data_IF_990764940349
#
_entry.id   IF_990764940349
#
_cell.length_a   1.000
_cell.length_b   1.000
_cell.length_c   1.000
_cell.angle_alpha   90.00
_cell.angle_beta   90.00
_cell.angle_gamma   90.00
#
_symmetry.space_group_name_H-M   'P 1'
#
loop_
_entity.id
_entity.type
_entity.pdbx_description
1 polymer ?
#
# COMPACT_ATOMS: atom_id res chain seq x y z
N UNK A 1 9.54 -2.58 11.65
CA UNK A 1 8.55 -1.85 11.08
C UNK A 1 8.12 -0.82 11.41
N UNK A 2 7.72 -0.13 10.89
CA UNK A 2 7.35 1.38 11.24
C UNK A 2 5.92 1.87 10.33
N UNK A 3 5.02 2.59 10.75
CA UNK A 3 3.96 3.26 10.62
C UNK A 3 4.43 4.74 10.18
N UNK A 4 4.32 4.85 8.84
CA UNK A 4 4.74 6.16 8.19
C UNK A 4 3.31 6.70 7.65
N UNK A 5 2.95 8.11 7.69
CA UNK A 5 1.93 9.19 6.80
C UNK A 5 2.68 9.77 5.66
N UNK A 6 2.24 8.90 4.57
CA UNK A 6 2.19 9.49 3.18
C UNK A 6 1.58 10.58 2.55
N UNK A 7 1.90 11.79 2.51
CA UNK A 7 1.18 12.80 1.57
C UNK A 7 1.72 13.39 -0.10
N UNK A 8 1.11 12.36 -0.55
CA UNK A 8 1.60 12.24 -1.99
C UNK A 8 0.92 13.15 -2.60
N UNK A 9 1.98 14.39 -3.32
CA UNK A 9 2.06 15.66 -3.84
C UNK A 9 1.50 15.50 -5.21
N UNK A 10 1.95 14.29 -5.72
CA UNK A 10 1.20 14.27 -7.37
C UNK A 10 0.51 12.43 -6.88
N UNK A 11 -0.37 12.66 -8.22
CA UNK A 11 -1.50 11.02 -8.19
C UNK A 11 -0.43 10.19 -9.34
N UNK A 12 0.86 10.12 -9.28
CA UNK A 12 1.28 9.07 -10.00
C UNK A 12 1.07 7.29 -9.62
N UNK A 13 0.69 6.51 -10.54
CA UNK A 13 0.35 5.35 -10.10
C UNK A 13 1.82 4.81 -9.55
N UNK A 14 0.85 3.71 -8.34
CA UNK A 14 2.22 3.14 -7.57
C UNK A 14 3.13 4.51 -6.73
N UNK A 15 2.92 5.22 -6.82
CA UNK A 15 3.86 6.33 -6.42
C UNK A 15 4.27 6.04 -4.51
N UNK A 16 3.67 6.57 -4.00
CA UNK A 16 4.51 5.79 -2.32
C UNK A 16 4.80 4.46 -2.54
N UNK A 17 4.12 3.08 -3.69
CA UNK A 17 4.65 2.33 -3.43
C UNK A 17 6.53 1.89 -3.73
N UNK A 18 6.44 2.68 -4.97
CA UNK A 18 7.57 3.02 -5.51
C UNK A 18 8.82 3.64 -4.69
N UNK A 19 8.56 5.07 -4.15
CA UNK A 19 8.88 6.08 -3.73
C UNK A 19 9.50 5.03 -2.34
N UNK A 20 8.66 4.39 -1.75
CA UNK A 20 9.32 3.73 -0.34
C UNK A 20 9.75 2.52 -0.40
N UNK A 21 9.85 1.72 -1.65
CA UNK A 21 10.55 0.79 -1.62
C UNK A 21 12.23 1.23 -2.56
N UNK A 22 12.39 2.50 -3.16
CA UNK A 22 13.46 2.67 -3.99
C UNK A 22 14.46 3.48 -2.76
N UNK A 23 13.69 3.40 -1.44
CA UNK A 23 14.53 4.15 -0.28
C UNK A 23 15.10 2.75 0.76
N UNK A 24 14.19 1.85 0.17
CA UNK A 24 14.75 0.52 1.06
C UNK A 24 13.71 0.36 2.33
N UNK A 25 12.53 0.80 1.93
CA UNK A 25 11.23 0.35 2.89
C UNK A 25 10.05 0.01 2.52
N UNK A 26 10.37 -0.97 1.54
CA UNK A 26 9.16 -1.49 1.10
C UNK A 26 7.90 -2.04 1.78
N UNK A 27 6.69 -1.11 1.51
CA UNK A 27 5.25 -1.43 2.08
C UNK A 27 5.13 -3.20 2.56
N UNK A 28 4.83 -2.79 3.59
CA UNK A 28 4.18 -4.42 4.23
C UNK A 28 2.69 -5.35 3.30
N UNK A 29 3.24 -6.22 2.80
CA UNK A 29 2.00 -7.23 1.68
C UNK A 29 2.00 -6.20 0.51
N UNK A 30 3.22 -5.80 -0.14
CA UNK A 30 3.57 -5.12 -1.61
C UNK A 30 3.94 -6.74 -2.53
N UNK A 31 2.97 -6.90 -3.24
CA UNK A 31 3.41 -7.97 -3.66
C UNK A 31 3.97 -7.97 -5.03
N UNK A 32 4.58 -6.53 -5.60
CA UNK A 32 5.24 -6.53 -6.77
C UNK A 32 6.44 -5.61 -6.20
N UNK A 33 6.56 -4.48 -5.42
CA UNK A 33 7.82 -4.00 -5.35
C UNK A 33 8.55 -4.86 -4.28
N UNK A 34 9.81 -4.71 -4.21
CA UNK A 34 10.48 -5.24 -2.51
C UNK A 34 10.66 -6.83 -2.88
N UNK A 35 10.34 -7.07 -3.97
CA UNK A 35 10.01 -8.81 -4.42
C UNK A 35 11.15 -9.36 -5.45
N UNK A 36 11.25 -10.71 -5.68
CA UNK A 36 11.76 -11.50 -7.06
C UNK A 36 10.90 -10.82 -7.78
N UNK A 37 11.10 -10.98 -9.30
CA UNK A 37 10.49 -10.87 -10.70
C UNK A 37 9.27 -12.79 -10.55
N UNK A 38 10.02 -13.19 -10.35
CA UNK A 38 9.27 -14.55 -10.08
C UNK A 38 7.74 -14.79 -9.03
N UNK A 39 8.36 -14.12 -8.32
CA UNK A 39 7.04 -13.93 -7.16
C UNK A 39 5.92 -12.94 -7.62
N UNK A 40 6.79 -11.79 -8.15
CA UNK A 40 5.45 -10.97 -8.58
C UNK A 40 4.71 -11.16 -9.55
N UNK A 41 5.35 -12.05 -10.86
CA UNK A 41 4.66 -12.67 -11.74
C UNK A 41 3.84 -14.03 -11.02
N UNK A 42 3.79 -14.78 -10.27
CA UNK A 42 3.47 -15.78 -9.89
C UNK A 42 1.86 -15.45 -8.77
N UNK A 43 2.22 -13.96 -8.39
CA UNK A 43 1.13 -13.68 -7.80
C UNK A 43 0.16 -12.67 -8.60
N UNK A 44 0.75 -11.99 -9.32
CA UNK A 44 0.04 -11.45 -10.83
C UNK A 44 -1.42 -12.76 -11.74
N UNK A 45 -0.30 -13.85 -11.41
CA UNK A 45 -1.01 -15.15 -12.42
C UNK A 45 -1.86 -15.56 -10.98
N UNK A 46 -2.18 -14.81 -9.67
CA UNK A 46 -2.68 -15.60 -8.67
C UNK A 46 -2.64 -17.22 -8.40
N UNK A 47 -1.30 -17.86 -8.42
CA UNK A 47 -0.55 -18.67 -8.57
C UNK A 47 -0.44 -18.90 -6.50
N UNK A 48 0.41 -18.28 -6.32
CA UNK A 48 0.66 -18.13 -4.95
C UNK A 48 -0.43 -18.57 -4.18
N UNK A 49 -0.47 -18.92 -2.78
CA UNK A 49 -1.42 -19.38 -1.97
C UNK A 49 -1.08 -18.11 -1.01
N UNK A 50 -2.52 -17.90 -0.33
CA UNK A 50 -2.35 -16.75 0.92
C UNK A 50 -1.06 -17.07 2.33
N UNK A 51 -0.75 -18.62 1.92
CA UNK A 51 0.31 -18.04 3.43
C UNK A 51 1.22 -18.56 2.98
N UNK A 52 1.96 -18.74 1.68
CA UNK A 52 3.13 -18.50 1.10
C UNK A 52 3.29 -16.95 0.75
N UNK A 53 2.04 -16.41 0.77
CA UNK A 53 2.16 -14.64 0.54
C UNK A 53 2.50 -13.95 1.91
N UNK A 54 1.90 -14.46 2.78
CA UNK A 54 2.34 -13.80 4.15
C UNK A 54 3.54 -14.42 4.55
N UNK A 55 4.25 -15.27 4.27
CA UNK A 55 5.64 -16.17 4.05
C UNK A 55 6.93 -15.22 3.81
N UNK A 56 6.52 -14.95 2.33
CA UNK A 56 7.45 -13.88 1.41
C UNK A 56 7.02 -12.52 1.93
N UNK A 57 6.10 -11.79 1.81
CA UNK A 57 6.06 -10.15 1.75
C UNK A 57 4.95 -9.78 3.43
N UNK A 58 4.85 -11.11 4.13
CA UNK A 58 4.86 -10.33 5.49
C UNK A 58 3.25 -9.98 5.73
N UNK A 59 2.43 -10.32 4.81
CA UNK A 59 0.80 -9.34 5.30
C UNK A 59 0.23 -10.07 3.84
N UNK A 60 -1.41 -10.38 4.61
CA UNK A 60 -2.54 -10.96 3.38
C UNK A 60 -2.59 -9.84 2.50
N UNK A 61 -2.37 -8.22 2.55
CA UNK A 61 -2.57 -7.23 1.45
C UNK A 61 -1.94 -6.62 2.06
N UNK A 62 -1.85 -5.33 0.66
CA UNK A 62 -0.68 -3.99 0.99
C UNK A 62 -1.39 -3.47 2.01
N UNK A 63 -0.31 -3.17 2.96
CA UNK A 63 -0.58 -2.21 4.11
C UNK A 63 -0.58 -0.93 3.65
N UNK A 64 -1.45 -0.67 2.69
CA UNK A 64 -1.49 1.02 2.43
C UNK A 64 -2.93 1.54 2.46
N UNK A 65 -3.00 2.29 3.51
CA UNK A 65 -4.67 2.96 3.69
C UNK A 65 -4.34 4.16 3.29
N UNK A 66 -5.71 4.42 2.30
CA UNK A 66 -6.03 6.03 2.17
C UNK A 66 -6.79 6.84 3.18
N UNK A 67 -6.17 7.62 4.18
CA UNK A 67 -6.78 7.94 5.62
C UNK A 67 -7.11 8.99 5.27
N UNK A 68 -7.11 10.14 5.03
CA UNK A 68 -7.61 11.34 4.85
C UNK A 68 -7.78 11.85 3.48
N UNK A 69 -8.78 12.67 2.96
CA UNK A 69 -9.07 13.22 2.18
C UNK A 69 -9.29 14.45 2.02
N UNK A 70 -8.29 15.52 1.96
CA UNK A 70 -9.26 16.75 1.95
C UNK A 70 -8.94 17.54 0.86
N UNK A 71 -10.56 18.60 0.51
CA UNK A 71 -10.49 19.15 -0.71
C UNK A 71 -11.91 20.42 -0.75
N UNK A 72 -12.07 21.52 -1.83
CA UNK A 72 -12.59 22.34 -1.71
C UNK A 72 -13.80 22.30 -2.86
N UNK A 73 -14.66 21.95 -3.11
CA UNK A 73 -15.61 21.41 -3.95
C UNK A 73 -17.35 22.20 -3.69
N UNK A 74 -17.50 23.42 -4.67
CA UNK A 74 -18.58 24.15 -4.71
C UNK A 74 -18.48 25.44 -3.55
N UNK A 75 -17.36 25.79 -3.31
CA UNK A 75 -16.88 26.79 -1.81
C UNK A 75 -17.27 25.81 -0.68
N UNK A 76 -17.29 25.07 -0.43
CA UNK A 76 -17.47 24.02 0.62
C UNK A 76 -16.21 23.11 0.76
N UNK A 77 -15.77 23.71 2.13
CA UNK A 77 -14.47 22.48 2.24
C UNK A 77 -14.73 21.02 3.17
N UNK A 78 -14.15 20.10 2.65
CA UNK A 78 -14.76 18.62 2.88
C UNK A 78 -13.19 18.00 3.17
N UNK A 79 -13.66 17.38 4.49
CA UNK A 79 -12.09 16.64 5.14
C UNK A 79 -12.93 15.54 5.54
N UNK A 80 -12.48 14.34 5.09
CA UNK A 80 -13.07 12.92 5.03
C UNK A 80 -11.81 12.35 5.90
N UNK A 81 -12.34 11.53 6.63
CA UNK A 81 -11.01 10.72 7.90
C UNK A 81 -11.94 9.37 7.56
N UNK A 82 -10.84 8.54 7.14
CA UNK A 82 -11.69 6.98 7.00
C UNK A 82 -11.48 6.59 8.67
N UNK A 83 -12.28 5.31 8.73
CA UNK A 83 -11.58 4.68 10.25
C UNK A 83 -11.04 3.93 9.85
N UNK A 84 -9.60 3.98 10.65
CA UNK A 84 -9.09 2.59 10.47
C UNK A 84 -9.52 1.29 11.40
N UNK A 85 -9.95 0.39 10.14
CA UNK A 85 -10.77 -0.98 10.67
C UNK A 85 -9.86 -1.81 11.78
N UNK A 86 -10.38 -2.86 12.59
CA UNK A 86 -9.70 -3.61 12.64
C UNK A 86 -9.06 -4.71 11.89
N UNK A 87 -8.80 -4.69 10.26
CA UNK A 87 -8.47 -5.43 9.41
C UNK A 87 -6.92 -4.93 9.10
N UNK A 88 -6.10 -4.40 10.14
CA UNK A 88 -4.93 -3.98 10.18
C UNK A 88 -4.05 -4.59 11.45
N UNK A 89 -5.14 -5.24 12.45
CA UNK A 89 -4.83 -6.53 13.38
C UNK A 89 -4.01 -7.74 12.52
#
# INVERSE_FOLDING_TARGET
TTLVEAIPITGRQHQIRVHLDSIGHTILGDPIYGVDDQIADEYLRKILSDEKRIELIGAKRLMLHANNLLFVYKDKEYDITSKFSKFYE
#
